data_IF_487104870682
#
_entry.id   IF_487104870682
#
_cell.length_a   1.000
_cell.length_b   1.000
_cell.length_c   1.000
_cell.angle_alpha   90.00
_cell.angle_beta   90.00
_cell.angle_gamma   90.00
#
_symmetry.space_group_name_H-M   'P 1'
#
loop_
_entity.id
_entity.type
_entity.pdbx_description
1 polymer ?
#
# COMPACT_ATOMS: atom_id res chain seq x y z
N UNK A 1 -49.08 -6.86 -6.98
CA UNK A 1 -47.74 -7.69 -6.36
C UNK A 1 -46.68 -6.73 -6.09
N UNK A 2 -45.98 -6.79 -5.37
CA UNK A 2 -44.45 -6.08 -4.54
C UNK A 2 -43.34 -5.69 -5.42
N UNK A 3 -43.13 -4.48 -5.27
CA UNK A 3 -41.76 -3.91 -6.18
C UNK A 3 -40.82 -3.52 -4.93
N UNK A 4 -40.59 -4.23 -4.03
CA UNK A 4 -39.74 -3.79 -2.77
C UNK A 4 -38.98 -4.91 -2.35
N UNK A 5 -38.30 -5.39 -3.89
CA UNK A 5 -37.29 -6.77 -3.67
C UNK A 5 -35.65 -6.16 -3.94
N UNK A 6 -36.06 -4.87 -5.17
CA UNK A 6 -34.56 -4.42 -5.79
C UNK A 6 -33.74 -3.39 -5.16
N UNK A 7 -34.63 -2.92 -4.03
CA UNK A 7 -34.06 -2.25 -3.05
C UNK A 7 -32.84 -2.60 -2.23
N UNK A 8 -33.27 -3.83 -1.61
CA UNK A 8 -32.32 -4.60 -0.66
C UNK A 8 -30.75 -5.18 -1.56
N UNK A 9 -30.58 -5.65 -2.79
CA UNK A 9 -30.09 -5.92 -3.24
C UNK A 9 -28.85 -5.14 -3.55
N UNK A 10 -28.99 -4.13 -3.73
CA UNK A 10 -27.91 -3.23 -4.45
C UNK A 10 -27.36 -2.60 -3.39
N UNK A 11 -27.78 -3.19 -1.32
CA UNK A 11 -27.06 -2.39 -0.71
C UNK A 11 -26.52 -3.20 -0.11
N UNK A 12 -26.13 -4.92 -0.59
CA UNK A 12 -25.15 -6.23 0.06
C UNK A 12 -23.92 -6.15 -0.91
N UNK A 13 -24.33 -5.59 -2.20
CA UNK A 13 -22.99 -5.20 -3.26
C UNK A 13 -22.61 -4.05 -2.40
N UNK A 14 -22.55 -2.78 -2.08
CA UNK A 14 -21.54 -1.94 -1.53
C UNK A 14 -20.69 -2.68 -0.58
N UNK A 15 -21.76 -3.31 0.50
CA UNK A 15 -21.23 -3.22 1.58
C UNK A 15 -19.81 -4.56 1.43
N UNK A 16 -20.40 -5.47 0.41
CA UNK A 16 -19.05 -6.59 0.55
C UNK A 16 -18.53 -6.14 -0.62
N UNK A 17 -18.12 -5.07 -1.30
CA UNK A 17 -16.98 -4.38 -2.05
C UNK A 17 -16.25 -4.00 -1.44
N UNK A 18 -16.67 -3.22 -0.10
CA UNK A 18 -15.64 -2.28 0.39
C UNK A 18 -14.67 -3.29 1.55
N UNK A 19 -15.16 -4.33 2.21
CA UNK A 19 -14.34 -5.22 3.16
C UNK A 19 -13.43 -5.99 1.84
N UNK A 20 -13.72 -6.21 0.89
CA UNK A 20 -12.87 -6.43 -0.67
C UNK A 20 -11.78 -5.63 -0.77
N UNK A 21 -11.82 -4.23 -0.80
CA UNK A 21 -10.70 -3.31 -1.18
C UNK A 21 -10.30 -2.94 -0.23
N UNK A 22 -10.70 -3.06 0.74
CA UNK A 22 -9.53 -2.82 2.13
C UNK A 22 -8.52 -3.88 2.56
N UNK A 23 -9.20 -5.56 2.01
CA UNK A 23 -8.61 -7.00 2.43
C UNK A 23 -7.11 -6.67 1.34
N UNK A 24 -7.81 -6.58 0.04
CA UNK A 24 -6.59 -6.11 -0.90
C UNK A 24 -5.58 -5.28 -0.50
N UNK A 25 -5.93 -4.24 -0.05
CA UNK A 25 -4.96 -2.73 0.36
C UNK A 25 -4.46 -3.49 1.17
N UNK A 26 -4.33 -4.15 2.48
CA UNK A 26 -3.98 -4.53 3.78
C UNK A 26 -3.03 -5.72 3.66
N UNK A 27 -3.04 -6.45 2.36
CA UNK A 27 -2.68 -7.42 1.44
C UNK A 27 -1.39 -6.94 1.07
N UNK A 28 -1.50 -5.81 0.73
CA UNK A 28 -0.63 -5.23 -0.66
C UNK A 28 0.39 -4.52 0.51
N UNK A 29 0.19 -3.51 1.80
CA UNK A 29 0.94 -3.10 2.87
C UNK A 29 1.33 -4.17 3.40
N UNK A 30 0.99 -5.38 3.68
CA UNK A 30 2.16 -6.47 4.00
C UNK A 30 3.52 -6.83 3.35
N UNK A 31 2.53 -6.94 1.75
CA UNK A 31 3.92 -7.22 1.03
C UNK A 31 4.59 -6.43 0.67
N UNK A 32 4.19 -4.75 0.06
CA UNK A 32 5.17 -3.73 0.83
C UNK A 32 5.92 -4.03 1.32
N UNK A 33 5.42 -3.80 2.83
CA UNK A 33 6.51 -3.89 4.17
C UNK A 33 7.60 -5.16 3.77
N UNK A 34 7.40 -6.49 3.63
CA UNK A 34 7.69 -7.78 3.22
C UNK A 34 9.25 -8.10 2.86
N UNK A 35 8.77 -7.26 1.38
CA UNK A 35 9.54 -6.97 0.20
C UNK A 35 10.72 -5.79 0.26
N UNK A 36 10.46 -4.94 0.89
CA UNK A 36 11.45 -3.81 0.98
C UNK A 36 12.21 -4.10 2.43
N UNK A 37 11.54 -4.86 3.47
CA UNK A 37 12.59 -5.51 4.66
C UNK A 37 13.73 -6.31 3.72
N UNK A 38 13.11 -6.88 2.80
CA UNK A 38 14.07 -8.78 2.48
C UNK A 38 15.06 -8.31 1.06
N UNK A 39 14.26 -7.40 0.54
CA UNK A 39 15.30 -6.69 -0.45
C UNK A 39 16.42 -5.76 -0.76
N UNK A 40 15.98 -5.05 0.68
CA UNK A 40 16.78 -4.04 1.03
C UNK A 40 17.26 -3.90 2.61
N UNK A 41 16.53 -4.45 3.12
CA UNK A 41 16.80 -3.94 4.91
C UNK A 41 15.99 -2.96 5.16
N UNK A 42 15.12 -2.40 4.41
CA UNK A 42 14.17 -1.52 5.13
C UNK A 42 13.15 -1.71 5.73
N UNK A 43 13.09 -1.87 7.15
CA UNK A 43 12.17 -2.41 8.31
C UNK A 43 11.41 -0.82 8.05
N UNK A 44 10.20 -0.63 7.44
CA UNK A 44 9.19 0.45 7.84
C UNK A 44 8.03 0.01 8.77
N UNK A 45 7.31 1.27 9.58
CA UNK A 45 6.57 1.19 10.12
C UNK A 45 5.34 0.54 9.37
N UNK A 46 4.62 -0.41 10.43
CA UNK A 46 3.14 -0.81 9.37
C UNK A 46 2.45 -0.12 9.29
N UNK A 47 2.03 1.23 10.01
CA UNK A 47 1.28 2.30 9.42
C UNK A 47 1.74 3.32 8.34
N UNK A 48 3.22 3.13 8.08
CA UNK A 48 3.64 3.76 7.11
C UNK A 48 3.81 3.01 5.38
N UNK A 49 3.57 1.33 5.83
CA UNK A 49 2.93 0.94 4.89
C UNK A 49 2.01 0.84 4.17
N UNK A 50 1.13 0.73 5.28
CA UNK A 50 -0.77 1.00 4.96
C UNK A 50 -0.47 2.24 4.22
N UNK A 51 -0.72 3.70 4.88
CA UNK A 51 -0.35 4.76 4.33
C UNK A 51 0.13 4.98 2.80
N UNK A 52 1.07 4.51 2.53
CA UNK A 52 1.68 4.16 1.24
C UNK A 52 0.89 3.13 0.21
N UNK A 53 0.81 2.12 0.77
CA UNK A 53 -0.17 1.58 0.09
C UNK A 53 -1.33 2.10 -0.51
N UNK A 54 -2.25 2.71 0.80
CA UNK A 54 -3.60 4.01 0.51
C UNK A 54 -3.13 4.59 -0.79
N UNK A 55 -1.91 5.57 -0.40
CA UNK A 55 -1.74 6.84 -1.51
C UNK A 55 -1.44 6.23 -2.54
N UNK A 56 -0.43 4.82 -3.33
CA UNK A 56 -0.06 4.94 -4.22
C UNK A 56 -1.43 3.90 -4.59
N UNK A 57 -2.48 3.78 -4.25
CA UNK A 57 -3.55 2.99 -4.94
C UNK A 57 -3.39 1.08 -4.72
N UNK A 58 -2.16 0.62 -4.30
CA UNK A 58 -1.30 -0.45 -4.31
C UNK A 58 -3.09 -1.41 -4.14
N UNK A 59 -2.86 -2.55 -5.13
CA UNK A 59 -3.80 -3.88 -4.86
C UNK A 59 -2.99 -4.54 -5.09
N UNK A 60 -2.95 -5.97 -4.03
CA UNK A 60 -2.63 -6.95 -4.66
C UNK A 60 -0.69 -7.12 -5.32
N UNK A 61 -0.63 -8.30 -5.47
CA UNK A 61 0.88 -8.17 -6.51
C UNK A 61 0.96 -7.05 -7.64
N UNK A 62 0.03 -6.49 -7.85
CA UNK A 62 -0.24 -5.25 -9.03
C UNK A 62 0.87 -4.39 -8.62
N UNK A 63 1.06 -3.43 -9.58
CA UNK A 63 1.38 -1.99 -10.13
C UNK A 63 0.57 -1.04 -8.87
N UNK A 64 1.41 -0.53 -8.25
CA UNK A 64 2.56 -0.04 -8.29
C UNK A 64 3.49 -0.60 -6.99
N UNK A 65 3.04 -1.65 -6.63
CA UNK A 65 3.81 -2.54 -5.46
C UNK A 65 5.03 -2.08 -5.62
N UNK A 66 6.31 -3.09 -6.82
CA UNK A 66 7.25 -3.42 -7.23
C UNK A 66 7.81 -2.15 -7.56
N UNK A 67 7.11 -1.14 -8.33
CA UNK A 67 8.01 -0.16 -8.50
C UNK A 67 8.53 0.43 -7.23
N UNK A 68 7.40 0.27 -6.45
CA UNK A 68 7.65 1.21 -4.79
C UNK A 68 8.76 0.79 -3.93
N UNK A 69 8.81 -0.30 -4.15
CA UNK A 69 9.68 -1.27 -3.48
C UNK A 69 11.14 -1.00 -4.24
N UNK A 70 11.21 -0.62 -5.61
CA UNK A 70 12.28 -0.85 -6.32
C UNK A 70 12.55 0.80 -5.90
N UNK A 71 11.85 1.81 -5.67
CA UNK A 71 12.74 3.29 -5.33
C UNK A 71 13.01 3.02 -3.79
N UNK A 72 12.03 2.26 -2.78
CA UNK A 72 12.88 2.48 -2.02
C UNK A 72 14.37 1.67 -1.50
N UNK A 73 14.36 0.98 -2.53
CA UNK A 73 15.41 0.04 -2.39
C UNK A 73 16.68 1.11 -2.72
N UNK A 74 16.47 1.78 -4.07
CA UNK A 74 17.28 3.06 -4.17
C UNK A 74 17.62 4.19 -3.21
N UNK A 75 16.93 4.58 -2.61
CA UNK A 75 17.00 5.42 -1.92
C UNK A 75 17.46 4.99 -0.71
N UNK A 76 17.48 3.89 0.01
CA UNK A 76 18.65 3.10 0.50
C UNK A 76 19.79 2.85 0.05
N UNK A 77 20.09 2.32 -1.01
CA UNK A 77 21.10 2.17 -1.53
C UNK A 77 21.88 3.43 -1.82
N UNK A 78 21.38 4.46 -2.11
CA UNK A 78 22.00 5.90 -2.47
C UNK A 78 22.82 6.17 -0.53
N UNK A 79 23.05 5.18 0.74
CA UNK A 79 23.24 5.82 1.85
C UNK A 79 21.84 6.39 2.55
N UNK A 80 20.88 6.23 2.28
CA UNK A 80 19.98 7.06 3.57
C UNK A 80 19.51 6.09 4.22
N UNK A 81 20.19 6.30 4.94
CA UNK A 81 19.94 6.12 6.82
C UNK A 81 18.79 6.80 7.51
N UNK A 82 18.21 7.77 6.75
CA UNK A 82 17.23 8.98 7.56
C UNK A 82 16.39 7.35 8.44
N UNK A 83 15.68 7.76 9.79
CA UNK A 83 14.56 7.25 9.94
C UNK A 83 13.69 7.48 8.92
N UNK A 84 13.77 8.36 8.52
CA UNK A 84 12.33 8.79 7.52
C UNK A 84 12.95 8.99 5.50
N UNK A 85 12.36 7.97 5.13
CA UNK A 85 12.96 8.27 3.06
C UNK A 85 11.59 8.76 2.77
N UNK A 86 11.62 10.04 1.81
CA UNK A 86 10.86 9.81 0.87
C UNK A 86 11.38 9.40 -1.04
N UNK A 87 9.99 9.19 -1.53
CA UNK A 87 10.16 7.95 -2.27
C UNK A 87 8.74 8.98 -3.53
N UNK A 88 9.27 8.93 -5.03
CA UNK A 88 8.11 9.24 -5.74
C UNK A 88 8.25 8.27 -6.79
N UNK A 89 6.84 7.59 -7.18
CA UNK A 89 6.52 6.45 -7.80
C UNK A 89 4.93 7.22 -8.28
N UNK A 90 4.48 6.28 -9.58
CA UNK A 90 3.28 6.37 -9.95
C UNK A 90 2.46 5.53 -9.07
N UNK A 91 1.30 6.00 -8.93
CA UNK A 91 0.13 5.12 -8.45
C UNK A 91 -0.50 4.54 -9.42
N UNK A 92 -1.13 3.98 -9.19
CA UNK A 92 -2.64 3.08 -9.60
C UNK A 92 -2.64 3.45 -11.20
N UNK A 93 -3.57 4.59 -11.01
CA UNK A 93 -3.63 5.80 -12.19
C UNK A 93 -2.63 6.35 -13.16
N UNK A 94 -1.41 6.22 -12.69
CA UNK A 94 0.28 6.72 -13.35
C UNK A 94 0.13 7.75 -13.03
N UNK A 95 -0.32 8.50 -11.74
CA UNK A 95 -0.03 9.92 -11.32
C UNK A 95 1.24 9.77 -10.50
N UNK A 96 2.43 10.56 -10.91
CA UNK A 96 3.51 10.56 -9.45
C UNK A 96 2.95 11.09 -8.54
N UNK A 97 2.93 10.32 -7.21
CA UNK A 97 2.90 10.77 -6.30
C UNK A 97 4.28 10.36 -5.39
N UNK A 98 4.43 11.33 -4.27
CA UNK A 98 5.32 11.52 -3.25
C UNK A 98 4.76 11.01 -1.88
N UNK A 99 5.66 10.04 -1.85
CA UNK A 99 5.30 9.18 -0.38
C UNK A 99 6.26 9.33 0.71
N UNK A 100 6.25 9.32 1.88
CA UNK A 100 7.12 9.41 3.14
C UNK A 100 7.07 7.90 3.86
N UNK A 101 8.02 7.50 3.89
CA UNK A 101 8.13 5.93 4.82
C UNK A 101 8.81 6.03 5.95
N UNK A 102 8.47 5.32 6.73
CA UNK A 102 8.98 5.69 8.18
C UNK A 102 9.69 4.25 8.60
N UNK A 103 10.59 4.09 9.31
CA UNK A 103 11.54 3.16 9.62
C UNK A 103 11.23 2.83 11.05
N UNK A 104 10.61 1.33 11.23
CA UNK A 104 10.85 1.12 12.31
C UNK A 104 11.59 0.58 13.29
N UNK A 105 11.62 1.10 14.51
CA UNK A 105 12.47 1.04 15.52
C UNK A 105 12.74 -0.57 15.48
N UNK A 106 13.97 -0.89 16.00
CA UNK A 106 14.75 -2.48 15.81
C UNK A 106 13.94 -3.41 16.32
N UNK A 107 13.00 -2.75 17.42
CA UNK A 107 12.46 -3.78 18.45
C UNK A 107 10.61 -3.47 18.06
N UNK A 108 10.89 -3.37 16.83
CA UNK A 108 9.17 -3.47 15.88
C UNK A 108 8.78 -4.56 15.14
#
# INVERSE_FOLDING_TARGET
>A
MKLRILGALALILSATGHAQADDRRTVAAFYFHSFTKSSCGFNMTAESAEKAAATLGMSNFHDPLFPAVAAVCTAVKKGNKSKVIEIRVRDNRNVMRKVTLERAKWWQ
#
